data_IF_917711048881
#
_entry.id   IF_917711048881
#
_cell.length_a   1.000
_cell.length_b   1.000
_cell.length_c   1.000
_cell.angle_alpha   90.00
_cell.angle_beta   90.00
_cell.angle_gamma   90.00
#
_symmetry.space_group_name_H-M   'P 1'
#
loop_
_entity.id
_entity.type
_entity.pdbx_description
1 polymer ?
#
# COMPACT_ATOMS: atom_id res chain seq x y z
N UNK A 1 26.21 31.57 -27.60
CA UNK A 1 27.78 32.09 -27.97
C UNK A 1 28.49 31.13 -27.72
N UNK A 2 28.63 30.30 -28.54
CA UNK A 2 29.16 29.88 -29.97
C UNK A 2 28.74 29.01 -30.95
N UNK A 3 27.69 29.10 -31.79
CA UNK A 3 28.80 28.81 -33.29
C UNK A 3 30.09 28.40 -33.33
N UNK A 4 29.93 27.40 -34.28
CA UNK A 4 30.90 27.14 -35.79
C UNK A 4 30.42 26.25 -36.59
N UNK A 5 29.54 27.24 -37.83
CA UNK A 5 30.27 26.89 -39.11
C UNK A 5 30.83 25.78 -39.97
N UNK A 6 30.53 25.46 -41.45
CA UNK A 6 30.11 26.09 -42.39
C UNK A 6 30.63 25.18 -43.14
N UNK A 7 30.02 24.19 -44.59
CA UNK A 7 29.78 25.45 -45.86
C UNK A 7 28.99 24.81 -47.12
N UNK A 8 28.84 25.12 -48.15
CA UNK A 8 28.24 25.51 -49.27
C UNK A 8 29.12 24.70 -50.37
N UNK A 9 28.64 24.58 -51.70
CA UNK A 9 27.63 24.78 -52.56
C UNK A 9 26.84 23.65 -53.68
N UNK A 10 25.72 23.78 -54.17
CA UNK A 10 25.09 23.41 -55.56
C UNK A 10 25.71 22.83 -56.96
N UNK A 11 25.21 21.29 -57.35
CA UNK A 11 24.93 21.92 -58.34
C UNK A 11 23.80 20.56 -59.05
N UNK A 12 22.31 20.52 -59.08
CA UNK A 12 22.21 20.30 -60.59
C UNK A 12 22.37 19.21 -61.43
N UNK A 13 21.05 18.33 -61.54
CA UNK A 13 20.21 17.61 -62.77
C UNK A 13 21.21 17.25 -63.78
N UNK A 14 21.15 16.12 -64.22
CA UNK A 14 20.95 15.37 -65.44
C UNK A 14 20.34 14.16 -65.24
N UNK A 15 19.21 14.42 -66.34
CA UNK A 15 18.33 13.30 -66.70
C UNK A 15 18.96 12.24 -67.96
N UNK A 16 18.88 11.68 -67.62
CA UNK A 16 18.65 10.17 -68.90
C UNK A 16 17.84 9.52 -68.69
N UNK A 17 17.40 8.84 -69.51
CA UNK A 17 16.10 7.98 -69.39
C UNK A 17 16.68 6.95 -70.57
N UNK A 18 16.19 5.97 -71.03
CA UNK A 18 16.40 4.75 -71.70
C UNK A 18 16.95 3.25 -71.40
N UNK A 19 16.13 2.24 -71.66
CA UNK A 19 15.13 1.91 -71.72
C UNK A 19 15.39 -0.14 -71.50
N UNK A 20 14.13 -0.54 -71.97
CA UNK A 20 14.21 -2.05 -72.05
C UNK A 20 14.80 -3.28 -71.60
N UNK A 21 13.92 -4.19 -70.99
CA UNK A 21 14.38 -5.41 -71.01
C UNK A 21 13.40 -6.50 -70.39
N UNK A 22 12.14 -7.01 -71.23
CA UNK A 22 11.58 -7.89 -70.69
C UNK A 22 12.29 -9.51 -70.77
N UNK A 23 12.50 -10.35 -70.10
CA UNK A 23 12.40 -11.93 -70.33
C UNK A 23 11.53 -12.47 -69.05
N UNK A 24 10.56 -13.29 -68.98
CA UNK A 24 10.09 -14.01 -68.54
C UNK A 24 11.04 -15.52 -68.77
N UNK A 25 10.88 -16.60 -67.90
CA UNK A 25 10.97 -17.72 -67.53
C UNK A 25 10.52 -18.67 -66.92
N UNK A 26 9.67 -19.33 -66.47
CA UNK A 26 8.93 -20.36 -66.15
C UNK A 26 9.76 -21.77 -65.38
N UNK A 27 10.04 -21.97 -63.92
CA UNK A 27 9.71 -23.75 -64.14
C UNK A 27 8.74 -23.91 -62.52
N UNK A 28 7.69 -24.85 -62.61
CA UNK A 28 7.57 -25.51 -61.74
C UNK A 28 8.39 -26.09 -60.33
N UNK A 29 7.80 -26.49 -59.02
CA UNK A 29 8.07 -27.43 -58.28
C UNK A 29 7.60 -27.69 -57.33
N UNK A 30 6.55 -28.84 -56.80
CA UNK A 30 5.57 -28.71 -55.61
C UNK A 30 5.99 -29.79 -55.09
N UNK A 31 6.72 -29.88 -53.71
CA UNK A 31 6.60 -30.80 -53.07
C UNK A 31 6.18 -30.75 -51.62
N UNK A 32 5.38 -31.38 -51.03
CA UNK A 32 4.85 -31.36 -49.45
C UNK A 32 4.88 -33.03 -49.55
N UNK A 33 5.46 -33.92 -48.47
CA UNK A 33 5.00 -33.42 -46.77
C UNK A 33 6.21 -34.17 -45.66
N UNK A 34 6.32 -33.78 -44.41
CA UNK A 34 6.52 -34.59 -43.71
C UNK A 34 7.04 -34.71 -42.25
N UNK A 35 6.60 -34.87 -41.16
CA UNK A 35 7.02 -34.83 -40.09
C UNK A 35 7.69 -34.39 -38.82
N UNK A 36 7.62 -33.91 -37.73
CA UNK A 36 7.73 -34.28 -36.31
C UNK A 36 9.30 -33.73 -35.82
N UNK A 37 9.52 -32.57 -35.09
CA UNK A 37 10.56 -32.75 -34.17
C UNK A 37 9.74 -31.96 -32.97
N UNK A 38 9.76 -32.54 -31.61
CA UNK A 38 8.98 -32.27 -30.15
C UNK A 38 10.31 -31.86 -29.80
N UNK A 39 10.10 -30.58 -29.35
CA UNK A 39 10.92 -29.75 -27.40
C UNK A 39 10.51 -28.88 -26.90
N UNK A 40 9.54 -28.68 -26.27
CA UNK A 40 9.73 -28.01 -25.35
C UNK A 40 10.28 -26.72 -24.66
N UNK A 41 9.37 -25.93 -23.91
CA UNK A 41 9.46 -24.50 -23.54
C UNK A 41 9.94 -23.35 -23.80
N UNK A 42 9.04 -22.08 -24.54
CA UNK A 42 8.89 -21.20 -23.15
C UNK A 42 7.06 -20.85 -23.13
N UNK A 43 6.88 -21.01 -21.90
CA UNK A 43 5.59 -20.27 -21.49
C UNK A 43 6.22 -18.83 -21.37
N UNK A 44 5.82 -18.24 -21.96
CA UNK A 44 5.78 -16.45 -22.06
C UNK A 44 4.51 -16.39 -21.13
N UNK A 45 3.75 -16.89 -19.81
CA UNK A 45 3.12 -16.01 -18.93
C UNK A 45 3.72 -14.79 -18.52
N UNK A 46 3.75 -13.60 -19.64
CA UNK A 46 3.70 -12.39 -18.94
C UNK A 46 2.38 -11.76 -18.34
N UNK A 47 2.30 -12.20 -17.46
CA UNK A 47 0.91 -11.30 -16.15
C UNK A 47 1.74 -9.96 -16.46
N UNK A 48 1.00 -9.51 -17.40
CA UNK A 48 0.10 -7.79 -17.63
C UNK A 48 -0.54 -7.73 -16.35
N UNK A 49 0.67 -7.32 -15.29
CA UNK A 49 -0.20 -6.59 -13.83
C UNK A 49 -0.46 -5.37 -14.75
N UNK A 50 -1.63 -5.13 -14.90
CA UNK A 50 -2.33 -3.94 -15.39
C UNK A 50 -2.02 -2.70 -14.11
N UNK A 51 -1.61 -2.39 -14.37
CA UNK A 51 -1.17 -1.12 -12.67
C UNK A 51 -2.90 -0.52 -13.06
N UNK A 52 -3.63 -0.59 -12.10
CA UNK A 52 -4.73 0.18 -12.22
C UNK A 52 -4.84 0.98 -11.31
N UNK A 53 -4.39 2.55 -11.67
CA UNK A 53 -4.34 3.46 -11.35
C UNK A 53 -5.53 3.75 -10.71
N UNK A 54 -5.82 3.60 -9.30
CA UNK A 54 -6.84 4.02 -8.59
C UNK A 54 -6.89 5.30 -8.26
N UNK A 55 -8.34 5.88 -9.24
CA UNK A 55 -8.84 7.46 -8.79
C UNK A 55 -8.85 7.85 -7.18
N UNK A 56 -8.30 8.20 -6.33
CA UNK A 56 -8.96 8.57 -5.03
C UNK A 56 -9.77 9.58 -5.07
N UNK A 57 -10.75 10.32 -4.61
CA UNK A 57 -11.21 10.95 -4.29
C UNK A 57 -10.20 12.20 -3.47
N UNK A 58 -10.23 13.22 -3.82
CA UNK A 58 -9.40 14.37 -3.22
C UNK A 58 -10.04 14.99 -2.05
N UNK A 59 -9.67 14.11 -1.17
CA UNK A 59 -10.18 14.83 0.35
C UNK A 59 -9.42 15.28 0.92
N UNK A 60 -9.29 16.50 1.41
CA UNK A 60 -8.88 17.00 2.38
C UNK A 60 -8.65 16.58 3.54
N UNK A 61 -7.48 16.40 4.18
CA UNK A 61 -7.37 16.52 5.62
C UNK A 61 -7.93 17.00 6.31
N UNK A 62 -8.28 16.85 7.62
CA UNK A 62 -9.02 17.42 8.98
C UNK A 62 -7.71 17.85 9.61
N UNK A 63 -7.94 19.32 10.04
CA UNK A 63 -6.99 19.60 10.80
C UNK A 63 -6.97 18.87 11.88
N UNK A 64 -5.86 18.59 12.71
CA UNK A 64 -6.35 17.53 14.30
C UNK A 64 -7.15 18.83 14.75
N UNK A 65 -7.69 17.36 15.26
CA UNK A 65 -8.57 17.92 16.41
C UNK A 65 -7.91 18.08 17.63
N UNK A 66 -9.21 19.64 18.52
CA UNK A 66 -8.91 19.98 20.18
C UNK A 66 -9.77 19.00 21.11
N UNK A 67 -8.58 18.99 21.61
CA UNK A 67 -9.43 18.12 23.39
C UNK A 67 -10.23 19.58 23.62
N UNK A 68 -11.36 19.33 24.22
CA UNK A 68 -11.73 20.78 25.06
C UNK A 68 -11.71 20.77 26.39
N UNK A 69 -11.56 21.53 26.99
CA UNK A 69 -11.39 22.10 28.68
C UNK A 69 -11.98 21.41 29.37
N UNK A 70 -13.31 21.37 29.28
CA UNK A 70 -14.62 21.03 29.53
C UNK A 70 -15.68 20.36 29.21
N UNK A 71 -16.39 19.31 30.06
CA UNK A 71 -17.82 18.86 29.16
C UNK A 71 -18.60 19.74 28.86
N UNK A 72 -19.01 21.22 29.33
CA UNK A 72 -20.26 22.29 29.12
C UNK A 72 -19.29 22.60 27.27
N UNK A 73 -17.95 22.70 27.14
CA UNK A 73 -17.64 22.99 25.88
C UNK A 73 -17.94 22.14 24.31
N UNK A 74 -18.25 20.77 24.90
CA UNK A 74 -19.00 19.81 23.49
C UNK A 74 -19.72 20.28 22.81
N UNK A 75 -19.20 20.45 21.69
CA UNK A 75 -20.42 20.47 20.24
C UNK A 75 -21.09 19.58 20.78
N UNK A 76 -22.55 20.10 20.31
CA UNK A 76 -24.08 18.85 19.71
C UNK A 76 -24.32 18.91 18.47
N UNK A 77 -23.58 20.41 17.78
CA UNK A 77 -23.58 20.35 16.14
C UNK A 77 -22.58 20.06 15.26
N UNK A 78 -22.57 19.98 14.01
CA UNK A 78 -21.43 20.30 13.23
C UNK A 78 -21.11 19.03 12.32
N UNK A 79 -19.67 19.12 11.73
CA UNK A 79 -19.44 17.97 10.86
C UNK A 79 -19.17 16.71 11.75
N UNK A 80 -20.19 15.65 11.65
CA UNK A 80 -19.64 14.80 12.93
C UNK A 80 -18.20 13.54 12.39
N UNK A 81 -17.49 13.00 12.46
CA UNK A 81 -15.97 11.98 12.27
C UNK A 81 -16.24 10.77 12.95
N UNK A 82 -17.29 9.78 12.34
CA UNK A 82 -17.52 8.36 12.98
C UNK A 82 -16.86 7.14 12.29
N UNK A 83 -16.35 6.10 13.35
CA UNK A 83 -15.57 5.21 12.95
C UNK A 83 -16.41 3.74 13.50
N UNK A 84 -16.77 2.75 12.89
CA UNK A 84 -17.12 1.69 12.81
C UNK A 84 -15.80 0.42 12.66
N UNK A 85 -15.56 0.12 14.04
CA UNK A 85 -14.71 -1.24 14.34
C UNK A 85 -14.94 -2.24 14.62
N UNK A 86 -14.35 -3.25 14.07
CA UNK A 86 -14.63 -4.77 14.49
C UNK A 86 -13.54 -5.26 15.09
N UNK A 87 -13.99 -6.16 16.19
CA UNK A 87 -12.33 -7.12 16.41
C UNK A 87 -12.05 -7.79 15.28
N UNK A 88 -10.87 -8.67 14.98
CA UNK A 88 -10.75 -10.02 14.43
C UNK A 88 -10.89 -11.19 14.70
N UNK A 89 -10.96 -11.11 15.68
CA UNK A 89 -11.05 -12.18 17.21
C UNK A 89 -11.29 -12.31 17.70
N UNK A 90 -12.87 -11.47 17.71
CA UNK A 90 -13.96 -10.86 18.62
C UNK A 90 -15.46 -11.04 18.17
N UNK A 91 -16.59 -11.63 18.35
CA UNK A 91 -17.41 -10.55 17.80
C UNK A 91 -17.59 -8.98 18.87
N UNK A 92 -16.91 -8.21 19.05
CA UNK A 92 -16.55 -7.17 19.34
C UNK A 92 -16.65 -5.71 18.51
N UNK A 93 -17.18 -5.34 18.34
CA UNK A 93 -17.99 -4.36 17.75
C UNK A 93 -18.30 -2.60 18.34
N UNK A 94 -17.69 -1.77 17.93
CA UNK A 94 -18.06 -0.48 18.52
C UNK A 94 -18.34 0.52 17.07
N UNK A 95 -19.22 1.57 17.20
CA UNK A 95 -19.52 2.53 16.18
C UNK A 95 -19.91 3.72 17.11
N UNK A 96 -19.38 4.82 16.58
CA UNK A 96 -18.45 5.71 17.79
C UNK A 96 -18.19 7.29 16.65
N UNK A 97 -18.90 8.19 17.26
CA UNK A 97 -18.83 9.55 16.89
C UNK A 97 -17.39 10.25 17.71
N UNK A 98 -16.48 10.21 17.44
CA UNK A 98 -15.37 10.36 18.42
C UNK A 98 -14.69 12.12 17.51
N UNK A 99 -15.20 12.91 17.21
CA UNK A 99 -15.01 14.04 16.94
C UNK A 99 -16.02 15.27 16.41
N UNK A 100 -16.19 16.21 16.91
CA UNK A 100 -17.75 16.66 16.20
C UNK A 100 -16.81 18.27 15.72
N UNK A 101 -16.84 18.62 14.38
CA UNK A 101 -16.06 20.00 14.08
C UNK A 101 -14.49 19.32 14.13
N UNK A 102 -14.27 20.34 15.28
CA UNK A 102 -12.55 20.79 14.99
C UNK A 102 -12.39 19.89 17.00
N UNK A 103 -13.63 19.03 17.44
CA UNK A 103 -13.23 18.87 19.04
C UNK A 103 -13.25 17.32 18.88
N UNK A 104 -12.97 16.47 19.92
CA UNK A 104 -12.66 15.65 19.63
C UNK A 104 -13.37 14.96 21.24
N UNK A 105 -14.15 14.01 21.10
CA UNK A 105 -15.26 13.47 22.24
C UNK A 105 -14.97 12.96 23.30
N UNK A 106 -14.50 13.32 24.17
CA UNK A 106 -13.34 12.58 25.76
C UNK A 106 -14.37 11.51 25.64
N UNK A 107 -15.35 11.02 25.81
CA UNK A 107 -16.05 9.99 26.36
C UNK A 107 -15.81 8.72 25.09
N UNK A 108 -16.25 9.53 23.73
CA UNK A 108 -16.02 8.50 22.77
C UNK A 108 -14.05 7.86 22.48
N UNK A 109 -13.78 8.97 23.16
CA UNK A 109 -12.15 8.22 22.91
C UNK A 109 -11.88 7.40 24.11
N UNK A 110 -12.31 7.63 25.24
CA UNK A 110 -12.66 6.74 26.17
C UNK A 110 -12.86 5.16 25.67
N UNK A 111 -14.12 5.06 24.98
CA UNK A 111 -14.49 3.42 24.93
C UNK A 111 -13.57 3.12 23.90
N UNK A 112 -13.02 3.87 22.96
CA UNK A 112 -12.08 3.62 21.31
C UNK A 112 -10.67 3.03 22.16
N UNK A 113 -10.30 4.15 23.04
CA UNK A 113 -8.88 3.30 24.06
C UNK A 113 -8.98 1.65 24.99
N UNK A 114 -10.27 1.78 25.50
CA UNK A 114 -10.83 0.49 25.91
C UNK A 114 -11.23 -1.01 24.91
N UNK A 115 -11.85 0.00 24.07
CA UNK A 115 -11.92 -0.98 22.58
C UNK A 115 -10.47 -1.55 21.92
N UNK A 116 -9.41 -1.16 22.16
CA UNK A 116 -8.45 -1.12 21.10
C UNK A 116 -7.44 -1.18 22.49
N UNK A 117 -7.61 -1.43 23.24
CA UNK A 117 -6.57 -1.91 24.68
C UNK A 117 -6.16 -3.22 24.15
N UNK A 118 -4.90 -3.73 24.36
CA UNK A 118 -3.88 -4.75 24.24
C UNK A 118 -4.93 -6.38 24.75
N UNK A 119 -5.53 -6.76 23.66
CA UNK A 119 -5.65 -8.38 23.80
C UNK A 119 -5.41 -9.45 24.65
N UNK A 120 -3.87 -9.48 24.76
CA UNK A 120 -3.49 -10.12 25.44
C UNK A 120 -3.66 -10.04 27.15
N UNK A 121 -3.38 -8.98 28.04
CA UNK A 121 -3.20 -8.33 29.07
C UNK A 121 -4.40 -7.37 29.92
N UNK A 122 -5.56 -6.94 28.76
CA UNK A 122 -6.34 -6.12 28.64
C UNK A 122 -6.25 -4.98 29.30
N UNK A 123 -4.36 -4.25 28.97
CA UNK A 123 -4.11 -3.33 29.11
C UNK A 123 -4.65 -1.92 28.28
N UNK A 124 -4.68 -1.08 28.87
CA UNK A 124 -5.38 0.22 28.35
C UNK A 124 -4.33 1.58 28.31
N UNK A 125 -4.25 1.90 27.28
CA UNK A 125 -3.45 3.17 26.80
C UNK A 125 -4.25 4.31 26.14
N UNK A 126 -3.90 5.65 26.17
CA UNK A 126 -4.44 6.65 25.64
C UNK A 126 -3.74 6.76 24.20
N UNK A 127 -4.75 6.34 23.34
CA UNK A 127 -4.74 6.51 21.80
C UNK A 127 -4.70 7.80 21.60
N UNK A 128 -3.56 8.48 20.76
CA UNK A 128 -3.52 9.44 19.98
C UNK A 128 -4.59 9.61 19.08
N UNK A 129 -5.48 10.62 19.29
CA UNK A 129 -6.59 10.68 18.24
C UNK A 129 -6.68 10.51 16.70
N UNK A 130 -5.51 11.17 16.29
CA UNK A 130 -4.79 11.95 14.99
C UNK A 130 -4.80 10.49 14.68
N UNK A 131 -4.76 9.07 15.28
CA UNK A 131 -4.64 7.81 14.71
C UNK A 131 -6.17 7.48 14.07
N UNK A 132 -7.09 7.96 14.76
CA UNK A 132 -8.54 8.48 14.17
C UNK A 132 -8.65 8.84 13.19
N UNK A 133 -8.31 9.88 13.08
CA UNK A 133 -8.73 10.85 11.66
C UNK A 133 -7.60 10.19 10.48
N UNK A 134 -6.68 9.50 10.33
CA UNK A 134 -5.90 8.91 10.02
C UNK A 134 -6.74 7.69 9.19
N UNK A 135 -7.81 7.17 10.07
CA UNK A 135 -8.65 5.88 9.75
C UNK A 135 -9.52 6.57 8.51
N UNK A 136 -10.20 7.70 9.69
CA UNK A 136 -11.15 8.24 8.41
C UNK A 136 -11.20 9.01 7.35
N UNK A 137 -9.92 9.07 7.22
CA UNK A 137 -9.61 9.99 6.19
C UNK A 137 -9.31 9.08 5.02
N UNK A 138 -8.77 7.66 5.48
CA UNK A 138 -8.63 6.61 4.53
C UNK A 138 -9.80 6.52 4.21
N UNK A 139 -10.68 6.34 4.87
CA UNK A 139 -11.94 5.54 4.42
C UNK A 139 -12.60 6.78 3.59
N UNK A 140 -12.72 8.04 3.72
CA UNK A 140 -12.95 8.70 3.11
C UNK A 140 -12.48 9.45 1.74
N UNK A 141 -11.26 9.15 1.51
CA UNK A 141 -10.64 8.78 0.25
C UNK A 141 -10.78 7.67 -0.96
N UNK A 142 -11.05 6.43 -0.06
CA UNK A 142 -11.75 5.30 -0.75
C UNK A 142 -13.32 5.14 -0.97
N UNK A 143 -14.16 6.37 -0.43
CA UNK A 143 -15.35 6.59 -0.73
C UNK A 143 -16.19 5.31 -0.01
N UNK A 144 -15.61 4.96 1.19
CA UNK A 144 -15.87 4.04 2.10
C UNK A 144 -16.14 4.53 3.91
N UNK A 145 -16.84 5.63 3.82
CA UNK A 145 -17.00 6.28 5.17
C UNK A 145 -17.81 5.69 6.14
N UNK A 146 -18.82 4.70 5.48
CA UNK A 146 -19.58 3.58 6.66
C UNK A 146 -19.22 2.18 6.47
N UNK A 147 -18.17 2.31 5.86
CA UNK A 147 -17.04 0.44 6.30
C UNK A 147 -17.24 0.37 7.41
N UNK A 148 -17.30 -0.77 8.00
CA UNK A 148 -16.36 -1.52 8.85
C UNK A 148 -15.23 -1.79 9.02
N UNK A 149 -14.42 -1.38 10.18
CA UNK A 149 -12.84 -1.41 9.78
C UNK A 149 -12.81 -2.80 10.66
N UNK A 150 -11.93 -3.81 10.02
CA UNK A 150 -11.33 -4.86 10.75
C UNK A 150 -10.27 -4.89 11.49
N UNK A 151 -9.79 -4.66 12.61
CA UNK A 151 -8.94 -4.24 13.92
C UNK A 151 -8.14 -5.56 13.93
N UNK A 152 -6.94 -5.78 13.83
CA UNK A 152 -6.02 -6.80 14.16
C UNK A 152 -5.64 -6.79 15.46
N UNK A 153 -5.09 -4.97 15.37
CA UNK A 153 -4.17 -4.59 16.59
C UNK A 153 -3.90 -3.23 17.28
N UNK A 154 -4.22 -2.59 18.08
CA UNK A 154 -4.24 -1.08 18.61
C UNK A 154 -2.99 -1.18 19.41
N UNK A 155 -3.14 -0.94 20.67
CA UNK A 155 -2.30 -0.77 21.45
C UNK A 155 -1.99 -1.98 22.46
N UNK A 156 -0.68 -2.14 22.21
CA UNK A 156 0.29 -2.85 22.86
C UNK A 156 0.89 -2.99 23.98
N UNK A 157 1.21 -3.59 25.00
CA UNK A 157 1.73 -3.50 26.23
C UNK A 157 3.35 -3.93 26.32
N UNK A 158 4.44 -3.94 26.83
CA UNK A 158 5.30 -3.95 26.70
C UNK A 158 5.80 -5.64 26.16
N UNK A 159 5.10 -6.11 27.52
CA UNK A 159 5.51 -7.49 27.57
C UNK A 159 4.62 -8.57 26.17
N UNK A 160 3.68 -7.95 25.76
CA UNK A 160 2.90 -8.17 24.93
C UNK A 160 3.98 -8.05 23.62
N UNK A 161 4.71 -7.04 23.34
CA UNK A 161 5.58 -6.51 22.47
C UNK A 161 6.91 -7.31 22.90
N UNK A 162 7.33 -7.68 23.52
CA UNK A 162 8.40 -8.71 23.77
C UNK A 162 8.43 -10.30 23.84
N UNK A 163 6.83 -10.73 23.98
CA UNK A 163 6.17 -11.73 23.86
C UNK A 163 6.47 -11.81 21.87
N UNK A 164 5.38 -11.36 21.43
CA UNK A 164 5.45 -11.08 19.95
C UNK A 164 7.11 -10.81 19.29
N UNK A 165 8.31 -10.55 19.65
CA UNK A 165 9.65 -9.94 19.38
C UNK A 165 9.70 -11.79 19.30
N UNK A 166 10.46 -12.36 20.52
CA UNK A 166 10.47 -13.53 21.06
C UNK A 166 9.88 -14.64 20.10
N UNK A 167 9.06 -14.64 19.55
CA UNK A 167 7.91 -15.94 18.44
C UNK A 167 8.68 -15.89 17.68
N UNK A 168 9.74 -15.23 16.98
CA UNK A 168 10.12 -14.87 15.64
C UNK A 168 9.33 -14.64 14.29
N UNK A 169 7.81 -14.98 14.56
CA UNK A 169 6.94 -14.90 13.65
C UNK A 169 6.44 -13.88 12.80
N UNK A 170 6.87 -12.56 13.86
CA UNK A 170 6.43 -11.14 13.57
C UNK A 170 7.22 -10.72 13.44
N UNK A 171 7.09 -9.04 13.07
CA UNK A 171 8.13 -7.83 12.59
C UNK A 171 8.02 -7.10 14.16
N UNK A 172 7.61 -7.42 15.00
CA UNK A 172 7.78 -6.49 16.16
C UNK A 172 8.83 -5.92 15.99
N UNK A 173 8.55 -4.34 16.57
CA UNK A 173 9.86 -3.05 16.73
C UNK A 173 10.14 -3.33 18.01
N UNK A 174 11.55 -3.01 18.45
CA UNK A 174 11.63 -2.72 20.01
C UNK A 174 10.90 -1.46 20.97
N UNK A 175 10.98 -0.85 19.89
CA UNK A 175 9.95 0.44 20.06
C UNK A 175 8.89 1.06 18.86
N UNK A 176 7.87 0.14 19.45
CA UNK A 176 6.95 -0.21 18.26
C UNK A 176 5.71 1.00 18.53
N UNK A 177 5.36 1.55 17.62
CA UNK A 177 4.54 2.74 17.79
C UNK A 177 3.18 1.81 18.69
N UNK A 178 2.89 1.27 18.55
CA UNK A 178 1.74 0.43 19.51
C UNK A 178 2.00 0.67 20.69
N UNK A 179 3.48 0.35 21.50
CA UNK A 179 3.55 0.65 22.13
C UNK A 179 3.26 2.13 22.97
N UNK A 180 3.45 2.85 21.95
CA UNK A 180 3.82 4.51 22.07
C UNK A 180 1.97 4.97 21.74
N UNK A 181 1.08 3.86 21.81
CA UNK A 181 -0.27 4.12 21.55
C UNK A 181 -0.66 4.90 20.31
N UNK A 182 -0.41 5.03 19.36
CA UNK A 182 0.09 5.70 17.86
C UNK A 182 -0.40 4.93 16.64
N UNK A 183 -0.37 3.70 17.11
CA UNK A 183 -0.35 2.99 15.44
C UNK A 183 -1.46 1.82 15.61
N UNK A 184 -2.74 1.07 14.51
CA UNK A 184 -3.10 0.80 14.56
C UNK A 184 -2.83 -0.50 13.23
N UNK A 185 -2.81 -2.15 13.38
CA UNK A 185 -3.44 -3.06 12.21
C UNK A 185 -4.61 -3.11 11.94
N UNK A 186 -4.86 -2.68 10.56
CA UNK A 186 -6.18 -3.13 10.21
C UNK A 186 -6.32 -3.67 8.29
N UNK A 187 -7.42 -4.14 8.72
CA UNK A 187 -8.50 -4.27 7.42
C UNK A 187 -9.30 -3.23 7.23
N UNK A 188 -10.14 -3.71 5.68
CA UNK A 188 -11.39 -2.92 5.52
C UNK A 188 -12.17 -3.97 4.41
N UNK A 189 -12.83 -4.75 5.15
CA UNK A 189 -13.51 -5.59 4.35
C UNK A 189 -13.61 -5.22 2.92
N UNK A 190 -13.93 -5.80 1.76
CA UNK A 190 -13.87 -5.53 0.32
C UNK A 190 -12.79 -4.65 -0.17
N UNK A 191 -12.09 -4.34 0.71
CA UNK A 191 -10.94 -3.69 -0.08
C UNK A 191 -9.63 -3.93 -0.12
N UNK A 192 -8.60 -4.38 -0.88
CA UNK A 192 -7.91 -4.67 -1.11
C UNK A 192 -6.80 -3.98 -0.35
N UNK A 193 -5.65 -4.76 0.43
CA UNK A 193 -5.12 -4.15 1.22
C UNK A 193 -4.10 -3.60 0.45
N UNK A 194 -3.57 -3.53 -0.91
CA UNK A 194 -2.26 -2.57 -1.49
C UNK A 194 -3.34 -1.41 -1.71
N UNK A 195 -4.59 -1.39 -1.96
CA UNK A 195 -5.69 -0.13 -1.99
C UNK A 195 -5.32 0.71 -0.83
N UNK A 196 -5.36 -0.06 0.03
CA UNK A 196 -5.56 0.31 1.48
C UNK A 196 -4.57 0.79 1.82
N UNK A 197 -3.44 0.50 1.52
CA UNK A 197 -2.18 1.06 2.04
C UNK A 197 -1.33 2.51 1.02
N UNK A 198 -2.02 2.44 -0.55
CA UNK A 198 -1.60 3.56 -1.03
C UNK A 198 -2.53 4.93 -0.59
N UNK A 199 -3.74 4.39 0.16
CA UNK A 199 -4.33 5.31 0.26
C UNK A 199 -4.00 5.81 1.92
N UNK A 200 -3.40 5.42 2.50
CA UNK A 200 -2.85 5.52 3.82
C UNK A 200 -1.22 6.66 3.60
N UNK A 201 -0.85 5.95 2.73
CA UNK A 201 0.56 6.67 2.06
C UNK A 201 0.29 8.16 1.87
N UNK A 202 -0.57 8.33 0.81
CA UNK A 202 -1.28 9.65 0.19
C UNK A 202 -1.46 10.91 1.07
N UNK A 203 -1.60 10.28 2.45
CA UNK A 203 -1.82 11.20 3.69
C UNK A 203 -0.72 11.62 4.38
N UNK A 204 0.53 11.12 3.97
CA UNK A 204 1.60 11.38 4.62
C UNK A 204 1.69 11.84 6.29
N UNK A 205 1.20 11.28 6.95
CA UNK A 205 0.70 11.58 8.57
C UNK A 205 1.51 10.65 9.13
N UNK A 206 2.29 9.72 8.79
CA UNK A 206 3.09 9.13 9.85
C UNK A 206 3.06 7.68 8.98
N UNK A 207 3.76 6.04 9.46
CA UNK A 207 4.37 5.70 9.19
C UNK A 207 2.97 4.45 8.38
N UNK A 208 3.64 3.91 7.25
CA UNK A 208 2.71 3.30 6.66
C UNK A 208 3.41 1.50 5.97
N UNK A 209 2.76 0.47 7.41
CA UNK A 209 3.36 -0.60 6.89
C UNK A 209 2.58 -1.31 6.12
N UNK A 210 3.10 -2.56 5.16
CA UNK A 210 2.33 -3.71 4.22
C UNK A 210 2.37 -4.84 4.47
N UNK A 211 1.52 -5.87 4.58
CA UNK A 211 1.65 -6.83 5.07
C UNK A 211 0.78 -8.29 3.83
N UNK A 212 1.96 -8.37 2.45
CA UNK A 212 1.15 -9.18 1.90
C UNK A 212 0.49 -10.16 2.09
N UNK A 213 0.95 -11.01 2.96
CA UNK A 213 1.06 -12.47 3.42
C UNK A 213 -0.11 -12.70 4.44
N UNK A 214 -0.47 -11.11 5.18
CA UNK A 214 -1.37 -11.29 5.89
C UNK A 214 -2.53 -10.92 5.38
N UNK A 215 -2.59 -9.49 4.41
CA UNK A 215 -3.39 -8.50 3.56
C UNK A 215 -3.98 -8.05 4.82
N UNK A 216 -3.09 -7.12 5.41
CA UNK A 216 -3.01 -5.85 6.29
C UNK A 216 -2.31 -5.10 6.17
N UNK A 217 -2.63 -3.53 6.73
CA UNK A 217 -2.00 -2.01 6.53
C UNK A 217 -1.66 -1.95 8.10
N UNK A 218 -0.61 -1.32 8.71
CA UNK A 218 -0.26 -0.46 9.59
C UNK A 218 -0.44 0.70 9.07
N UNK A 219 -0.71 1.68 10.06
CA UNK A 219 -0.90 2.47 10.02
C UNK A 219 -0.43 3.38 11.42
N UNK A 220 0.26 4.63 11.33
CA UNK A 220 0.81 5.45 12.65
C UNK A 220 0.67 6.95 12.37
N UNK A 221 1.07 7.62 13.70
CA UNK A 221 0.79 8.81 13.48
C UNK A 221 2.35 9.31 14.14
N UNK A 222 3.23 8.37 14.23
CA UNK A 222 5.05 9.16 14.28
C UNK A 222 5.70 9.50 12.90
N UNK A 223 6.64 8.98 12.57
CA UNK A 223 7.60 9.65 11.55
C UNK A 223 7.11 8.93 10.00
N UNK A 224 6.97 9.83 9.16
CA UNK A 224 6.60 9.18 7.92
C UNK A 224 7.55 8.04 7.60
N UNK A 225 7.31 7.46 7.54
CA UNK A 225 8.28 6.00 6.90
C UNK A 225 7.61 4.79 6.17
N UNK A 226 7.82 3.95 5.09
CA UNK A 226 6.95 3.02 4.69
C UNK A 226 8.04 1.76 4.55
N UNK A 227 7.10 0.63 4.84
CA UNK A 227 8.23 -0.05 4.74
C UNK A 227 6.76 -2.03 4.10
N UNK A 228 7.19 -2.51 3.47
CA UNK A 228 6.71 -3.52 3.65
C UNK A 228 7.06 -5.04 4.10
N UNK A 229 6.37 -5.81 4.93
CA UNK A 229 6.74 -6.89 5.28
C UNK A 229 6.72 -7.98 4.36
N UNK A 230 7.83 -8.74 3.82
CA UNK A 230 8.55 -9.92 3.69
C UNK A 230 8.95 -10.61 4.56
N UNK A 231 7.56 -12.19 4.62
CA UNK A 231 8.18 -13.14 5.93
C UNK A 231 9.51 -14.11 5.38
N UNK A 232 10.00 -14.31 6.31
CA UNK A 232 11.18 -14.95 6.54
C UNK A 232 11.53 -15.72 4.70
N UNK A 233 10.49 -16.38 4.63
CA UNK A 233 10.31 -16.85 2.88
C UNK A 233 10.86 -16.33 1.92
N UNK A 234 10.80 -15.16 2.28
CA UNK A 234 11.45 -14.19 1.15
C UNK A 234 13.12 -13.70 1.45
N UNK A 235 13.43 -13.44 2.13
CA UNK A 235 14.58 -13.24 2.89
C UNK A 235 15.74 -14.42 2.66
N UNK A 236 14.86 -15.65 2.62
CA UNK A 236 15.41 -16.89 2.22
C UNK A 236 15.59 -16.85 1.17
N UNK A 237 14.97 -16.94 -0.01
CA UNK A 237 14.91 -16.87 -1.79
C UNK A 237 16.17 -15.72 -2.64
N UNK A 238 16.07 -14.51 -1.10
CA UNK A 238 16.92 -13.77 -1.69
C UNK A 238 18.48 -14.60 -1.86
N UNK A 239 19.13 -14.77 -0.14
CA UNK A 239 19.93 -15.29 -0.64
C UNK A 239 20.40 -16.63 -0.72
N UNK A 240 19.97 -17.28 -1.33
CA UNK A 240 19.89 -18.62 -2.12
C UNK A 240 20.39 -17.93 -3.28
N UNK A 241 19.48 -17.07 -4.07
CA UNK A 241 19.80 -16.61 -5.37
C UNK A 241 21.39 -15.61 -5.73
N UNK A 242 21.89 -14.91 -4.26
CA UNK A 242 23.12 -14.35 -4.25
C UNK A 242 23.81 -15.44 -4.55
N UNK A 243 24.15 -16.40 -3.42
CA UNK A 243 25.08 -17.66 -3.37
C UNK A 243 24.88 -18.23 -4.64
N UNK A 244 23.54 -18.30 -5.49
CA UNK A 244 24.03 -19.46 -7.19
C UNK A 244 24.55 -18.25 -7.58
N UNK A 245 24.47 -17.20 -7.71
CA UNK A 245 25.26 -16.06 -8.56
C UNK A 245 27.13 -15.97 -8.26
N UNK A 246 26.91 -16.10 -6.90
CA UNK A 246 28.60 -15.96 -7.24
C UNK A 246 29.34 -17.53 -7.78
N UNK A 247 28.98 -18.59 -7.28
CA UNK A 247 29.62 -19.98 -7.33
C UNK A 247 29.31 -19.62 -9.09
N UNK A 248 28.90 -19.38 -9.94
CA UNK A 248 28.65 -19.19 -11.55
C UNK A 248 29.93 -18.28 -11.86
N UNK A 249 30.69 -17.40 -11.45
CA UNK A 249 31.58 -16.55 -11.64
C UNK A 249 32.78 -16.76 -11.23
N UNK A 250 32.89 -17.98 -10.24
CA UNK A 250 34.56 -18.77 -9.61
C UNK A 250 34.64 -19.82 -10.92
#
# INVERSE_FOLDING_TARGET
MFVRTSTFPLRSLTSFRVLSGFVLLILMGVAVPSASARNRSTRRHTTKFRAMAHAFVDVALPAAGLLPESEADLPVDGLKYELKLVRSHTDDAIDVVYRIGDVYMPGALMELNHFLRDSHNQEVSFIDPRTFDVLHTMLAKLGKNDSPIDILSGFRSQETNDMLRQSGTTNAAEHSQHIEATAIDLRVPGVPAPLLRDAAKSLAMGGVGYYPAGQFVHVDVGPVREWTFSGHAARARHKGSRRSRRNRRA
#
